data_IF_101090610985
#
_entry.id   IF_101090610985
#
_cell.length_a   1.000
_cell.length_b   1.000
_cell.length_c   1.000
_cell.angle_alpha   90.00
_cell.angle_beta   90.00
_cell.angle_gamma   90.00
#
_symmetry.space_group_name_H-M   'P 1'
#
loop_
_entity.id
_entity.type
_entity.pdbx_description
1 polymer ?
#
# COMPACT_ATOMS: atom_id res chain seq x y z
N UNK A 1 -5.67 3.17 1.60
CA UNK A 1 -4.76 1.86 0.79
C UNK A 1 -3.04 2.41 0.28
N UNK A 2 -2.32 1.57 0.13
CA UNK A 2 -1.39 1.95 0.32
C UNK A 2 -0.37 2.65 -1.04
N UNK A 3 -1.13 2.85 -2.10
CA UNK A 3 -1.31 4.00 -3.20
C UNK A 3 -1.42 5.18 -2.44
N UNK A 4 -2.51 5.75 -1.73
CA UNK A 4 -2.59 7.04 -0.99
C UNK A 4 -1.15 7.33 0.08
N UNK A 5 -0.63 6.57 0.47
CA UNK A 5 0.69 6.48 1.38
C UNK A 5 1.30 7.00 0.61
N UNK A 6 2.00 5.94 -0.45
CA UNK A 6 2.93 6.69 -1.26
C UNK A 6 2.95 8.28 -2.09
N UNK A 7 1.59 8.28 -2.53
CA UNK A 7 1.11 10.18 -2.94
C UNK A 7 1.41 10.74 -2.13
N UNK A 8 1.35 10.65 -0.46
CA UNK A 8 1.68 11.43 0.70
C UNK A 8 3.09 11.18 0.95
N UNK A 9 3.71 10.45 0.71
CA UNK A 9 5.28 10.41 0.76
C UNK A 9 5.83 11.03 -0.27
N UNK A 10 5.21 10.81 -1.77
CA UNK A 10 5.87 11.62 -2.58
C UNK A 10 5.00 13.37 -2.69
N UNK A 11 4.45 13.50 -1.65
CA UNK A 11 4.50 15.04 -0.85
C UNK A 11 3.10 15.93 -1.60
N UNK A 12 2.71 14.85 -2.48
CA UNK A 12 1.27 15.52 -3.03
C UNK A 12 0.32 15.52 -1.68
N UNK A 13 -0.74 16.29 -2.13
CA UNK A 13 -2.32 16.15 -1.13
C UNK A 13 -3.33 16.07 -2.06
N UNK A 14 -4.41 15.92 -0.80
CA UNK A 14 -5.64 15.33 -1.49
C UNK A 14 -5.94 13.37 -1.64
N UNK A 15 -6.52 13.38 -2.32
CA UNK A 15 -6.53 11.82 -2.31
C UNK A 15 -6.34 11.66 -3.90
N UNK A 16 -5.61 10.24 -4.10
CA UNK A 16 -4.77 9.75 -5.23
C UNK A 16 -6.10 9.89 -6.01
N UNK A 17 -7.78 9.19 -5.86
CA UNK A 17 -8.48 9.06 -6.77
C UNK A 17 -8.58 10.36 -7.23
N UNK A 18 -8.68 11.71 -6.70
CA UNK A 18 -8.78 12.83 -7.37
C UNK A 18 -7.92 13.21 -8.51
N UNK A 19 -6.93 12.30 -9.09
CA UNK A 19 -5.91 12.65 -10.05
C UNK A 19 -6.47 11.63 -11.08
N UNK A 20 -7.44 10.53 -10.89
CA UNK A 20 -7.62 9.79 -11.89
C UNK A 20 -6.92 9.23 -12.43
N UNK A 21 -7.36 8.78 -13.72
CA UNK A 21 -5.86 7.81 -14.73
C UNK A 21 -5.19 8.87 -15.65
N UNK A 22 -4.06 9.47 -15.08
CA UNK A 22 -3.00 10.45 -15.18
C UNK A 22 -1.86 10.06 -14.62
N UNK A 23 -0.78 10.17 -15.24
CA UNK A 23 0.68 10.39 -14.52
C UNK A 23 0.48 11.71 -14.20
N UNK A 24 1.48 11.87 -12.69
CA UNK A 24 1.81 12.83 -12.20
C UNK A 24 2.81 12.36 -11.84
N UNK A 25 3.93 13.41 -11.87
CA UNK A 25 5.42 13.38 -11.56
C UNK A 25 5.54 14.13 -10.17
N UNK A 26 6.52 14.16 -9.28
CA UNK A 26 6.81 15.45 -8.57
C UNK A 26 7.55 16.49 -9.45
N UNK A 27 7.08 17.47 -8.41
CA UNK A 27 8.45 18.84 -9.18
C UNK A 27 9.42 18.84 -8.79
N UNK A 28 10.78 19.22 -9.32
CA UNK A 28 11.82 19.50 -8.84
C UNK A 28 12.00 19.99 -7.46
N UNK A 29 12.52 20.02 -6.57
CA UNK A 29 12.46 20.20 -5.36
C UNK A 29 11.20 20.07 -4.65
N UNK A 30 10.06 19.42 -4.77
CA UNK A 30 9.09 19.51 -4.34
C UNK A 30 9.51 18.39 -3.09
N UNK A 31 9.22 18.31 -1.80
CA UNK A 31 9.38 18.47 -0.58
C UNK A 31 8.94 17.09 -0.51
N UNK A 32 9.64 15.99 -0.43
CA UNK A 32 9.26 14.65 0.23
C UNK A 32 9.08 14.25 1.41
N UNK A 33 8.00 13.20 1.88
CA UNK A 33 8.39 13.24 3.62
C UNK A 33 8.96 12.28 3.99
N UNK A 34 9.70 11.81 4.83
CA UNK A 34 10.66 11.04 5.22
C UNK A 34 10.41 9.31 5.06
N UNK A 35 11.15 8.71 4.17
CA UNK A 35 10.20 7.65 3.75
C UNK A 35 10.20 6.29 4.81
N UNK A 36 9.15 5.62 4.49
CA UNK A 36 8.78 4.48 5.69
C UNK A 36 8.53 3.15 4.60
N UNK A 37 8.68 2.06 5.24
CA UNK A 37 8.15 0.28 4.51
C UNK A 37 6.73 0.78 4.40
N UNK A 38 6.46 0.53 2.86
CA UNK A 38 5.18 0.95 2.56
C UNK A 38 4.32 -0.29 3.06
N UNK A 39 5.05 -1.50 3.02
CA UNK A 39 5.02 -3.11 3.50
C UNK A 39 5.79 -3.70 4.26
N UNK A 40 5.54 -4.65 5.08
CA UNK A 40 6.06 -5.76 6.02
C UNK A 40 5.98 -6.68 5.32
N UNK A 41 7.02 -7.73 4.96
CA UNK A 41 7.19 -9.06 4.47
C UNK A 41 5.93 -10.23 5.47
N UNK A 42 5.65 -10.88 5.20
CA UNK A 42 4.61 -11.66 5.77
C UNK A 42 5.62 -12.50 6.45
N UNK A 43 4.75 -12.56 7.34
CA UNK A 43 5.28 -13.66 8.39
C UNK A 43 5.03 -15.33 7.94
N UNK A 44 5.77 -16.08 8.09
CA UNK A 44 5.36 -17.57 7.54
C UNK A 44 4.46 -18.62 8.33
N UNK A 45 4.30 -18.45 9.88
CA UNK A 45 3.53 -18.77 10.50
C UNK A 45 1.97 -18.26 10.33
N UNK A 46 2.34 -16.94 10.20
CA UNK A 46 0.92 -16.51 9.69
C UNK A 46 0.26 -16.66 8.26
N UNK A 47 1.10 -16.96 7.45
CA UNK A 47 0.60 -17.55 6.43
C UNK A 47 0.02 -18.79 6.54
N UNK A 48 0.62 -20.03 7.18
CA UNK A 48 0.12 -21.17 7.40
C UNK A 48 -0.90 -21.35 8.34
N UNK A 49 -1.38 -20.17 9.03
CA UNK A 49 -2.82 -20.14 10.31
C UNK A 49 -3.36 -20.09 8.72
N UNK A 50 -3.11 -18.90 8.32
CA UNK A 50 -4.87 -18.51 6.93
C UNK A 50 -4.95 -19.45 6.41
N UNK A 51 -3.88 -20.17 5.71
CA UNK A 51 -3.90 -21.29 4.97
C UNK A 51 -4.76 -22.14 5.24
N UNK A 52 -4.73 -22.61 6.73
CA UNK A 52 -5.47 -23.63 7.75
C UNK A 52 -6.43 -23.56 7.88
N UNK A 53 -6.97 -22.03 7.98
CA UNK A 53 -8.51 -21.77 8.35
C UNK A 53 -9.44 -21.96 6.99
N UNK A 54 -8.93 -20.94 5.56
CA UNK A 54 -9.09 -21.42 4.61
C UNK A 54 -9.46 -22.71 3.95
N UNK A 55 -8.64 -23.50 4.47
CA UNK A 55 -8.61 -25.22 4.63
C UNK A 55 -10.04 -25.88 4.58
N UNK A 56 -10.36 -25.34 6.25
CA UNK A 56 -11.33 -25.68 6.78
C UNK A 56 -12.74 -24.66 6.28
N UNK A 57 -12.61 -23.83 5.64
CA UNK A 57 -14.06 -23.22 4.83
C UNK A 57 -14.91 -23.93 3.76
N UNK A 58 -13.87 -24.90 3.44
CA UNK A 58 -14.01 -25.67 1.54
C UNK A 58 -15.08 -26.98 1.62
N UNK A 59 -15.21 -27.52 3.37
CA UNK A 59 -15.63 -28.88 3.55
C UNK A 59 -17.31 -28.34 4.16
N UNK A 60 -18.24 -27.72 3.94
CA UNK A 60 -19.54 -27.89 4.90
C UNK A 60 -19.98 -27.61 4.08
#
# INVERSE_FOLDING_TARGET
FSSQRLHEFLGFKGSVEDDGWQLRFPSAGQRLLPPEPLFSKLDEGLADEETSRLGHAHFQ
#
